data_IF_952957436911
#
_entry.id   IF_952957436911
#
_cell.length_a   1.000
_cell.length_b   1.000
_cell.length_c   1.000
_cell.angle_alpha   90.00
_cell.angle_beta   90.00
_cell.angle_gamma   90.00
#
_symmetry.space_group_name_H-M   'P 1'
#
loop_
_entity.id
_entity.type
_entity.pdbx_description
1 polymer ?
#
# COMPACT_ATOMS: atom_id res chain seq x y z
N UNK A 1 -4.82 -15.60 -34.09
CA UNK A 1 -4.14 -14.42 -33.29
C UNK A 1 -5.32 -13.24 -33.10
N UNK A 2 -5.90 -13.27 -31.99
CA UNK A 2 -7.11 -12.63 -31.54
C UNK A 2 -5.97 -11.27 -30.92
N UNK A 3 -7.16 -10.06 -31.65
CA UNK A 3 -6.80 -8.80 -31.30
C UNK A 3 -7.60 -8.27 -30.21
N UNK A 4 -7.23 -8.37 -28.98
CA UNK A 4 -7.68 -7.33 -27.84
C UNK A 4 -7.81 -6.14 -27.80
N UNK A 5 -8.78 -5.35 -27.17
CA UNK A 5 -9.34 -3.82 -27.34
C UNK A 5 -9.93 -3.51 -25.66
N UNK A 6 -9.21 -2.96 -25.10
CA UNK A 6 -10.19 -2.54 -23.69
C UNK A 6 -10.86 -1.38 -24.00
N UNK A 7 -10.02 -0.31 -24.79
CA UNK A 7 -11.04 0.89 -25.36
C UNK A 7 -10.54 2.14 -24.56
N UNK A 8 -11.59 2.53 -23.98
CA UNK A 8 -11.45 3.98 -22.92
C UNK A 8 -11.40 3.70 -21.53
N UNK A 9 -10.48 3.75 -20.92
CA UNK A 9 -10.97 3.84 -19.08
C UNK A 9 -9.43 3.07 -18.52
N UNK A 10 -9.40 1.94 -18.02
CA UNK A 10 -8.75 1.43 -17.03
C UNK A 10 -8.99 -0.18 -17.91
N UNK A 11 -8.41 -0.89 -18.86
CA UNK A 11 -8.53 -2.28 -18.56
C UNK A 11 -7.32 -2.89 -18.29
N UNK A 12 -7.80 -4.04 -18.11
CA UNK A 12 -6.80 -4.95 -17.31
C UNK A 12 -6.81 -6.16 -18.05
N UNK A 13 -5.32 -6.58 -19.31
CA UNK A 13 -5.00 -8.25 -19.39
C UNK A 13 -4.81 -9.26 -18.22
N UNK A 14 -5.87 -9.99 -18.24
CA UNK A 14 -5.79 -11.08 -17.21
C UNK A 14 -5.30 -12.37 -17.74
N UNK A 15 -3.99 -12.31 -17.26
CA UNK A 15 -3.58 -14.01 -17.21
C UNK A 15 -3.54 -14.65 -15.85
N UNK A 16 -4.17 -14.31 -15.24
CA UNK A 16 -4.38 -15.32 -13.78
C UNK A 16 -4.74 -16.03 -13.44
N UNK A 17 -4.38 -17.35 -14.16
CA UNK A 17 -4.99 -18.72 -14.39
C UNK A 17 -4.31 -19.50 -13.19
N UNK A 18 -4.86 -20.59 -12.46
CA UNK A 18 -4.55 -21.71 -11.97
C UNK A 18 -4.38 -22.71 -12.47
N UNK A 19 -4.80 -23.18 -13.78
CA UNK A 19 -5.34 -24.46 -14.83
C UNK A 19 -4.16 -24.45 -15.92
N UNK A 20 -4.43 -25.66 -16.54
CA UNK A 20 -3.32 -26.37 -16.96
C UNK A 20 -2.09 -25.98 -18.68
N UNK A 21 -1.88 -24.74 -18.49
CA UNK A 21 -1.13 -24.16 -19.06
C UNK A 21 0.24 -23.79 -18.30
N UNK A 22 0.49 -24.07 -17.45
CA UNK A 22 1.75 -23.83 -16.25
C UNK A 22 2.81 -23.40 -16.80
N UNK A 23 2.91 -22.07 -17.60
CA UNK A 23 3.93 -21.78 -18.24
C UNK A 23 3.92 -20.26 -18.07
N UNK A 24 4.68 -19.30 -18.00
CA UNK A 24 5.06 -18.19 -17.80
C UNK A 24 4.94 -17.38 -19.06
N UNK A 25 4.21 -16.02 -19.33
CA UNK A 25 3.64 -15.24 -19.86
C UNK A 25 5.11 -14.21 -20.37
N UNK A 26 5.43 -13.66 -21.38
CA UNK A 26 5.92 -12.59 -22.05
C UNK A 26 5.02 -11.48 -22.33
N UNK A 27 4.94 -10.36 -21.28
CA UNK A 27 3.97 -9.26 -22.24
C UNK A 27 4.51 -7.63 -22.40
N UNK A 28 4.68 -7.28 -23.58
CA UNK A 28 5.13 -5.88 -23.98
C UNK A 28 4.09 -5.30 -23.98
N UNK A 29 3.44 -3.59 -23.38
CA UNK A 29 2.51 -3.30 -23.47
C UNK A 29 2.63 -2.02 -24.84
N UNK A 30 4.19 -1.55 -24.64
CA UNK A 30 4.91 -1.05 -25.99
C UNK A 30 4.57 -1.63 -27.09
N UNK A 31 4.91 -2.74 -27.47
CA UNK A 31 4.61 -3.47 -28.22
C UNK A 31 3.44 -4.06 -28.87
N UNK A 32 2.74 -3.75 -27.41
CA UNK A 32 1.41 -4.30 -28.19
C UNK A 32 0.88 -6.07 -28.02
N UNK A 33 2.07 -6.92 -27.46
CA UNK A 33 2.42 -8.42 -27.57
C UNK A 33 2.12 -9.24 -26.55
N UNK A 34 1.41 -10.04 -26.24
CA UNK A 34 1.52 -11.50 -25.45
C UNK A 34 1.89 -12.84 -25.76
N UNK A 35 2.83 -13.41 -25.41
CA UNK A 35 3.09 -14.92 -25.69
C UNK A 35 2.99 -15.73 -24.31
N UNK A 36 3.59 -16.99 -24.35
CA UNK A 36 3.69 -17.96 -23.34
C UNK A 36 2.48 -18.19 -22.45
N UNK A 37 2.45 -18.90 -21.47
CA UNK A 37 0.89 -19.58 -20.98
C UNK A 37 -0.06 -19.93 -22.07
N UNK A 38 -1.35 -18.84 -21.49
CA UNK A 38 -2.67 -19.21 -22.55
C UNK A 38 -2.44 -18.23 -23.63
N UNK A 39 -1.19 -17.25 -23.67
CA UNK A 39 -1.15 -16.19 -24.84
C UNK A 39 -0.77 -17.24 -25.87
N UNK A 40 0.06 -18.44 -25.71
CA UNK A 40 0.45 -19.20 -26.65
C UNK A 40 1.47 -18.57 -27.54
N UNK A 41 1.50 -18.89 -28.73
CA UNK A 41 3.07 -18.26 -29.51
C UNK A 41 2.69 -16.75 -29.83
N UNK A 42 1.30 -15.89 -29.50
CA UNK A 42 1.79 -14.20 -29.65
C UNK A 42 0.02 -14.37 -30.05
N UNK A 43 -0.30 -13.21 -29.23
CA UNK A 43 -1.52 -12.59 -28.93
C UNK A 43 -1.15 -10.55 -29.30
N UNK A 44 -1.88 -10.06 -29.79
CA UNK A 44 -1.75 -8.65 -29.80
C UNK A 44 -2.84 -7.99 -29.37
N UNK A 45 -2.38 -7.07 -28.57
CA UNK A 45 -3.46 -6.69 -27.42
C UNK A 45 -3.33 -4.92 -27.73
N UNK A 46 -4.06 -3.39 -27.30
CA UNK A 46 -4.08 -1.90 -27.16
C UNK A 46 -4.96 -1.63 -26.08
N UNK A 47 -4.42 -0.87 -25.84
CA UNK A 47 -5.57 0.44 -24.54
C UNK A 47 -5.98 -0.65 -23.36
N UNK A 48 -4.64 -1.26 -23.04
CA UNK A 48 -4.49 -2.01 -21.84
C UNK A 48 -3.77 -1.60 -20.80
N UNK A 49 -3.73 -1.37 -19.71
CA UNK A 49 -3.40 -0.03 -18.78
C UNK A 49 -2.24 -1.16 -17.40
N UNK A 50 -3.34 -2.31 -17.59
CA UNK A 50 -3.05 -3.10 -16.54
C UNK A 50 -2.95 -4.61 -16.80
N UNK A 51 -1.82 -5.27 -16.14
CA UNK A 51 -1.63 -6.66 -16.49
C UNK A 51 -1.56 -7.40 -14.96
N UNK A 52 -2.83 -8.76 -14.87
CA UNK A 52 -2.81 -9.55 -13.95
C UNK A 52 -1.94 -10.85 -14.69
N UNK A 53 -0.71 -10.90 -13.96
CA UNK A 53 0.23 -11.93 -14.36
C UNK A 53 0.01 -13.65 -14.08
N UNK A 54 0.24 -14.49 -14.77
CA UNK A 54 0.21 -15.92 -13.89
C UNK A 54 1.39 -16.17 -12.95
N UNK A 55 1.15 -17.51 -11.66
CA UNK A 55 1.99 -17.76 -10.86
C UNK A 55 3.50 -17.99 -10.86
N UNK A 56 3.94 -17.95 -12.12
CA UNK A 56 5.29 -18.61 -13.01
C UNK A 56 6.28 -16.98 -13.23
N UNK A 57 7.84 -17.10 -12.93
CA UNK A 57 8.18 -16.44 -13.70
C UNK A 57 8.64 -15.67 -14.97
N UNK A 58 7.55 -14.51 -14.60
CA UNK A 58 6.84 -13.84 -16.19
C UNK A 58 8.15 -12.93 -16.33
N UNK A 59 7.89 -12.21 -17.36
CA UNK A 59 8.67 -11.38 -18.16
C UNK A 59 7.62 -9.79 -18.60
N UNK A 60 7.54 -8.80 -18.16
CA UNK A 60 6.48 -7.95 -17.82
C UNK A 60 7.02 -6.24 -18.46
N UNK A 61 6.52 -6.32 -19.17
CA UNK A 61 6.56 -4.77 -19.60
C UNK A 61 6.14 -3.56 -19.38
N UNK A 62 6.09 -2.64 -19.34
CA UNK A 62 5.04 -1.18 -19.64
C UNK A 62 5.24 -0.80 -20.94
N UNK A 63 4.46 0.30 -20.97
CA UNK A 63 4.82 1.22 -21.64
C UNK A 63 4.89 3.23 -21.60
N UNK A 64 4.85 3.85 -22.27
CA UNK A 64 5.04 5.48 -21.20
C UNK A 64 3.85 6.09 -20.96
N UNK A 65 2.69 4.72 -20.86
CA UNK A 65 1.85 5.28 -19.81
C UNK A 65 1.37 4.89 -18.32
N UNK A 66 0.96 5.47 -17.36
CA UNK A 66 0.77 4.89 -15.72
C UNK A 66 0.46 3.16 -16.22
N UNK A 67 1.12 2.25 -15.92
CA UNK A 67 0.86 0.74 -15.56
C UNK A 67 0.77 0.20 -14.22
N UNK A 68 -0.04 -0.92 -14.17
CA UNK A 68 -0.21 -1.47 -13.02
C UNK A 68 0.03 -2.87 -13.41
N UNK A 69 0.99 -3.74 -12.42
CA UNK A 69 1.69 -5.23 -12.45
C UNK A 69 0.91 -6.21 -11.39
N UNK A 70 -0.30 -6.83 -11.32
CA UNK A 70 0.12 -7.75 -10.63
C UNK A 70 1.04 -8.85 -10.86
N UNK A 71 1.75 -8.96 -10.26
CA UNK A 71 3.21 -9.84 -10.79
C UNK A 71 2.59 -11.44 -10.61
N UNK A 72 1.55 -11.50 -10.15
CA UNK A 72 1.42 -13.38 -9.63
C UNK A 72 2.50 -13.49 -8.61
N UNK A 73 2.80 -14.67 -8.97
CA UNK A 73 4.19 -15.17 -8.14
C UNK A 73 5.52 -15.72 -9.14
N UNK A 74 6.53 -16.38 -8.78
CA UNK A 74 7.53 -16.91 -9.56
C UNK A 74 8.32 -15.30 -9.17
N UNK A 75 9.44 -15.49 -10.09
CA UNK A 75 10.47 -14.45 -10.06
C UNK A 75 10.52 -14.29 -11.10
N UNK A 76 9.80 -13.31 -11.34
CA UNK A 76 9.47 -11.94 -11.89
C UNK A 76 10.44 -11.12 -13.10
N UNK A 77 10.70 -10.65 -14.10
CA UNK A 77 10.85 -9.36 -14.42
C UNK A 77 9.95 -8.42 -14.91
N UNK A 78 10.01 -7.01 -14.12
CA UNK A 78 8.96 -6.10 -14.43
C UNK A 78 10.04 -4.69 -14.75
N UNK A 79 9.24 -4.70 -15.54
CA UNK A 79 9.99 -3.09 -16.47
C UNK A 79 9.01 -2.17 -16.36
N UNK A 80 8.47 -1.02 -15.77
CA UNK A 80 7.43 -0.35 -15.96
C UNK A 80 7.48 0.25 -17.00
N UNK A 81 8.88 0.83 -17.70
CA UNK A 81 8.91 1.98 -18.72
C UNK A 81 8.69 3.35 -18.66
N UNK A 82 7.84 4.21 -19.00
CA UNK A 82 7.95 5.71 -18.27
C UNK A 82 6.40 5.77 -17.93
N UNK A 83 6.16 6.80 -17.25
CA UNK A 83 5.15 6.61 -16.32
C UNK A 83 5.29 6.39 -14.75
N UNK A 84 3.98 6.58 -13.94
CA UNK A 84 4.42 5.94 -12.87
C UNK A 84 3.63 4.88 -12.57
N UNK A 85 4.45 3.84 -12.53
CA UNK A 85 3.86 2.71 -12.04
C UNK A 85 3.95 2.16 -11.27
N UNK A 86 3.38 0.46 -10.83
CA UNK A 86 2.80 0.58 -9.86
C UNK A 86 2.94 -1.16 -10.00
N UNK A 87 3.69 -1.79 -8.79
CA UNK A 87 4.10 -3.06 -8.93
C UNK A 87 3.55 -3.91 -7.49
N UNK A 88 2.16 -4.83 -7.55
CA UNK A 88 1.60 -5.59 -6.50
C UNK A 88 1.84 -6.61 -6.56
N UNK A 89 2.93 -6.84 -5.61
CA UNK A 89 3.63 -8.34 -5.66
C UNK A 89 2.99 -9.20 -4.21
N UNK A 90 2.46 -10.49 -4.60
CA UNK A 90 1.91 -11.24 -3.64
C UNK A 90 2.90 -12.63 -3.40
N UNK A 91 2.64 -12.08 -1.52
CA UNK A 91 3.45 -12.81 -0.49
C UNK A 91 2.84 -14.11 -0.53
N UNK A 92 2.16 -14.23 -0.85
CA UNK A 92 1.24 -15.67 -1.69
C UNK A 92 -0.09 -15.94 -0.87
N UNK A 93 -0.88 -17.11 -0.71
CA UNK A 93 -1.75 -17.33 -0.36
C UNK A 93 -2.47 -17.53 0.93
N UNK A 94 -1.72 -17.11 2.27
CA UNK A 94 -1.73 -17.27 3.27
C UNK A 94 -1.13 -16.79 4.06
N UNK A 95 -0.97 -16.42 5.76
CA UNK A 95 -0.62 -15.75 6.31
C UNK A 95 0.71 -16.55 7.19
N UNK A 96 0.62 -17.71 6.57
CA UNK A 96 2.12 -18.89 7.09
C UNK A 96 3.09 -18.84 6.17
N UNK A 97 2.64 -18.16 5.15
CA UNK A 97 3.59 -17.58 4.18
C UNK A 97 4.93 -16.40 4.62
N UNK A 98 6.14 -17.08 4.21
CA UNK A 98 7.00 -15.69 5.02
C UNK A 98 6.63 -14.18 4.32
N UNK A 99 6.66 -13.36 4.65
CA UNK A 99 6.30 -11.80 4.00
C UNK A 99 7.86 -11.28 3.16
N UNK A 100 7.14 -10.56 2.35
CA UNK A 100 7.92 -9.49 1.18
C UNK A 100 9.06 -8.87 1.98
N UNK A 101 10.62 -8.82 1.46
CA UNK A 101 11.62 -7.38 1.19
C UNK A 101 11.33 -7.32 -0.04
N UNK A 102 11.04 -6.07 -0.35
CA UNK A 102 10.69 -4.64 -1.73
C UNK A 102 11.86 -3.71 -1.00
N UNK A 103 12.68 -3.78 -2.57
CA UNK A 103 13.44 -2.44 -2.37
C UNK A 103 13.94 -1.87 -3.81
N UNK A 104 12.99 -0.71 -4.25
CA UNK A 104 12.84 -0.22 -5.33
C UNK A 104 13.96 0.48 -5.51
N UNK A 105 15.26 1.25 -4.72
CA UNK A 105 16.55 1.57 -4.84
C UNK A 105 17.14 0.44 -5.78
N UNK A 106 17.30 -0.89 -4.84
CA UNK A 106 17.73 -2.31 -5.69
C UNK A 106 17.12 -2.95 -6.89
N UNK A 107 15.98 -2.15 -6.59
CA UNK A 107 14.76 -3.02 -7.87
C UNK A 107 14.63 -4.52 -7.59
N UNK A 108 14.64 -5.30 -6.02
CA UNK A 108 14.84 -6.43 -6.03
C UNK A 108 13.47 -6.65 -4.91
N UNK A 109 12.60 -7.79 -5.12
CA UNK A 109 11.97 -8.52 -4.28
C UNK A 109 12.46 -9.89 -3.63
N UNK A 110 12.44 -10.01 -2.59
CA UNK A 110 12.53 -11.27 -1.63
C UNK A 110 11.97 -12.32 -1.01
N UNK A 111 11.18 -13.24 -0.75
CA UNK A 111 9.93 -13.67 0.30
C UNK A 111 9.59 -13.97 -0.77
N UNK A 112 8.32 -14.77 -0.02
CA UNK A 112 6.72 -14.80 -0.66
C UNK A 112 6.70 -15.54 -1.43
N UNK A 113 5.90 -15.91 -2.73
CA UNK A 113 5.66 -16.45 -4.00
C UNK A 113 6.15 -15.80 -4.97
N UNK A 114 7.24 -14.52 -4.78
CA UNK A 114 7.53 -13.22 -5.78
C UNK A 114 9.28 -13.67 -5.60
N UNK A 115 9.86 -14.47 -4.88
CA UNK A 115 11.19 -14.02 -3.96
C UNK A 115 12.01 -14.58 -5.49
N UNK A 116 12.90 -13.33 -5.62
CA UNK A 116 13.81 -13.38 -6.90
C UNK A 116 13.23 -12.63 -7.62
N UNK A 117 12.04 -12.04 -7.45
CA UNK A 117 11.75 -10.76 -9.14
C UNK A 117 12.31 -9.86 -9.02
N UNK A 118 12.65 -9.14 -10.10
CA UNK A 118 13.19 -7.44 -10.41
C UNK A 118 12.52 -6.50 -10.56
N UNK A 119 12.43 -5.61 -10.22
CA UNK A 119 11.91 -4.05 -10.63
C UNK A 119 12.68 -3.37 -11.18
N UNK A 120 12.08 -3.00 -12.23
CA UNK A 120 12.73 -1.00 -12.90
C UNK A 120 11.83 -0.76 -13.72
N UNK A 121 12.02 0.34 -13.16
CA UNK A 121 10.81 1.70 -13.65
C UNK A 121 10.06 1.26 -13.02
N UNK A 122 9.98 0.99 -11.58
CA UNK A 122 9.01 1.22 -11.03
C UNK A 122 8.63 2.10 -9.49
N UNK A 123 8.07 2.99 -9.76
CA UNK A 123 7.58 4.32 -8.65
C UNK A 123 6.68 3.63 -7.09
N UNK A 124 6.08 2.56 -7.26
CA UNK A 124 5.22 2.45 -6.44
C UNK A 124 4.88 0.91 -6.62
N UNK A 125 4.80 0.54 -4.76
CA UNK A 125 4.54 -0.93 -4.46
C UNK A 125 3.39 -1.32 -3.45
N UNK A 126 2.43 -1.89 -4.27
CA UNK A 126 1.79 -3.22 -2.76
C UNK A 126 1.91 -3.91 -2.20
N UNK A 127 1.92 -4.40 -1.21
CA UNK A 127 2.78 -5.62 -0.90
C UNK A 127 1.48 -6.76 -0.77
N UNK A 128 1.50 -7.73 0.62
CA UNK A 128 0.75 -8.76 0.79
C UNK A 128 0.06 -8.16 2.14
N UNK A 129 -0.03 -10.08 2.45
CA UNK A 129 -1.12 -10.08 3.92
C UNK A 129 0.03 -10.61 4.89
N UNK A 130 1.34 -10.16 5.27
CA UNK A 130 2.29 -11.05 5.61
C UNK A 130 3.25 -9.96 6.17
N UNK A 131 3.83 -10.21 6.83
CA UNK A 131 4.93 -9.63 7.78
C UNK A 131 5.78 -9.09 6.71
N UNK A 132 5.62 -7.93 6.28
CA UNK A 132 6.55 -7.20 4.77
C UNK A 132 7.77 -5.94 5.25
N UNK A 133 8.37 -6.27 4.14
CA UNK A 133 9.17 -4.56 4.54
C UNK A 133 9.89 -3.58 2.75
N UNK A 134 9.07 -2.83 3.10
CA UNK A 134 9.20 -2.02 1.90
C UNK A 134 10.12 -0.46 2.03
N UNK A 135 11.44 -0.84 0.98
CA UNK A 135 11.50 0.34 0.89
C UNK A 135 11.40 1.10 -0.19
N UNK A 136 11.29 2.24 -0.40
CA UNK A 136 11.26 3.05 -1.57
C UNK A 136 12.72 3.57 -2.11
N UNK A 137 12.96 4.24 -2.74
CA UNK A 137 14.23 4.75 -3.31
C UNK A 137 14.07 6.54 -3.48
N UNK A 138 14.69 6.93 -4.30
CA UNK A 138 15.03 9.06 -3.99
C UNK A 138 13.77 9.72 -4.77
N UNK A 139 12.52 9.05 -5.23
CA UNK A 139 11.95 9.42 -5.93
C UNK A 139 11.13 9.25 -5.30
N UNK A 140 9.79 10.48 -5.43
CA UNK A 140 8.25 10.17 -4.62
C UNK A 140 7.37 8.76 -4.94
N UNK A 141 7.16 7.85 -3.59
CA UNK A 141 6.83 6.50 -3.65
C UNK A 141 5.68 6.52 -3.16
N UNK A 142 4.60 5.56 -3.59
CA UNK A 142 3.75 5.16 -2.44
C UNK A 142 3.24 4.25 -2.82
N UNK A 143 3.69 3.37 -1.37
CA UNK A 143 3.69 2.31 -0.28
C UNK A 143 2.62 1.90 0.18
N UNK A 144 2.41 0.54 -0.05
CA UNK A 144 1.16 0.01 0.37
C UNK A 144 1.40 -1.14 1.25
N UNK A 145 1.68 -1.25 2.58
CA UNK A 145 2.09 -2.61 3.29
C UNK A 145 0.99 -3.56 3.31
N UNK A 146 0.13 -2.80 3.68
CA UNK A 146 -1.96 -3.70 3.03
C UNK A 146 -1.99 -4.06 4.71
N UNK A 147 -2.05 -5.76 5.04
CA UNK A 147 -2.45 -6.52 5.88
C UNK A 147 -1.34 -7.32 6.84
N UNK A 148 -0.53 -6.91 7.54
CA UNK A 148 0.57 -7.04 8.33
C UNK A 148 1.02 -6.74 9.46
N UNK A 149 2.17 -6.43 9.93
CA UNK A 149 3.02 -5.81 10.68
C UNK A 149 4.27 -5.03 10.18
N UNK A 150 4.15 -4.31 9.16
CA UNK A 150 4.99 -3.83 8.05
C UNK A 150 5.58 -3.39 8.73
N UNK A 151 7.09 -3.00 7.62
CA UNK A 151 8.08 -1.99 8.20
C UNK A 151 8.40 -1.20 6.97
N UNK A 152 7.77 -0.43 6.59
CA UNK A 152 7.92 0.90 5.10
C UNK A 152 8.81 1.90 5.65
N UNK A 153 9.67 1.76 4.96
CA UNK A 153 10.49 3.03 4.92
C UNK A 153 10.79 4.18 3.05
N UNK A 154 10.02 5.06 3.19
CA UNK A 154 10.01 5.70 1.81
C UNK A 154 10.98 5.94 1.36
N UNK A 155 12.25 6.92 1.91
CA UNK A 155 13.61 7.10 1.58
C UNK A 155 13.80 8.48 1.25
N UNK A 156 13.75 9.15 0.30
CA UNK A 156 13.80 10.22 -0.16
C UNK A 156 13.24 10.60 -0.88
N UNK A 157 12.42 12.13 -1.12
CA UNK A 157 11.24 12.06 -2.00
C UNK A 157 10.08 12.57 -1.12
N UNK A 158 9.02 12.67 -1.42
CA UNK A 158 7.56 13.36 -0.71
C UNK A 158 6.70 11.80 -0.59
N UNK A 159 6.79 10.64 -0.12
CA UNK A 159 6.46 9.60 -0.11
C UNK A 159 4.70 9.68 0.17
N UNK A 160 4.46 8.57 0.05
CA UNK A 160 3.16 8.33 0.55
C UNK A 160 3.00 7.08 1.19
N UNK A 161 2.87 6.59 2.24
CA UNK A 161 3.18 5.52 2.76
C UNK A 161 1.45 5.39 4.05
N UNK A 162 0.94 4.08 3.39
CA UNK A 162 -0.18 3.76 4.04
C UNK A 162 0.22 2.25 4.54
N UNK A 163 0.38 2.32 5.77
CA UNK A 163 0.33 0.85 6.09
C UNK A 163 -0.81 0.07 6.21
N UNK A 164 -1.91 0.09 7.06
CA UNK A 164 -2.61 -0.66 7.64
C UNK A 164 -3.83 -1.34 6.36
N UNK A 165 -4.90 -2.15 6.96
CA UNK A 165 -5.32 -3.06 6.69
C UNK A 165 -6.41 -2.68 5.16
N UNK A 166 -7.13 -3.47 4.19
CA UNK A 166 -7.86 -2.70 3.27
C UNK A 166 -7.01 -1.79 2.09
N UNK A 167 -5.69 -1.44 2.53
CA UNK A 167 -5.20 -0.60 1.19
C UNK A 167 -4.61 -1.06 0.32
N UNK A 168 -5.36 -2.30 -0.71
CA UNK A 168 -4.83 -2.90 -1.21
C UNK A 168 -5.24 -1.62 -2.41
N UNK A 169 -4.11 -2.10 -3.86
CA UNK A 169 -3.72 -1.42 -5.14
C UNK A 169 -5.01 -1.69 -5.56
N UNK A 170 -5.37 -3.38 -5.64
CA UNK A 170 -6.59 -3.69 -6.71
C UNK A 170 -7.46 -4.66 -6.22
N UNK A 171 -8.72 -4.58 -6.25
CA UNK A 171 -9.76 -5.02 -5.70
C UNK A 171 -9.89 -7.01 -6.05
N UNK A 172 -9.03 -7.69 -6.72
CA UNK A 172 -8.70 -8.69 -6.99
C UNK A 172 -8.14 -9.06 -5.75
N UNK A 173 -8.16 -8.54 -4.81
CA UNK A 173 -7.78 -9.73 -3.04
C UNK A 173 -8.84 -8.75 -2.37
N UNK A 174 -10.14 -9.46 -1.96
CA UNK A 174 -10.70 -8.84 -1.22
C UNK A 174 -10.19 -8.76 0.02
N UNK A 175 -10.26 -8.18 0.98
CA UNK A 175 -9.41 -8.01 2.54
C UNK A 175 -10.26 -9.20 3.18
N UNK A 176 -9.03 -9.98 3.28
CA UNK A 176 -8.71 -11.46 4.27
C UNK A 176 -9.30 -10.81 5.86
N UNK A 177 -10.70 -10.75 5.81
CA UNK A 177 -10.84 -10.12 7.34
C UNK A 177 -9.95 -9.84 8.42
N UNK A 178 -9.13 -9.20 8.69
CA UNK A 178 -8.05 -9.07 9.81
C UNK A 178 -7.89 -9.84 10.18
N UNK A 179 -6.48 -11.03 9.21
CA UNK A 179 -5.93 -12.34 9.72
C UNK A 179 -6.37 -12.47 11.32
N UNK A 180 -6.92 -13.02 12.07
CA UNK A 180 -7.03 -13.71 13.49
C UNK A 180 -5.69 -14.20 13.85
N UNK A 181 -4.55 -13.18 14.56
CA UNK A 181 -3.42 -13.08 15.51
C UNK A 181 -1.95 -12.70 14.74
N UNK A 182 -2.58 -11.75 13.77
CA UNK A 182 -1.36 -10.96 13.17
C UNK A 182 -2.28 -9.86 13.65
N UNK A 183 -1.31 -9.35 14.31
CA UNK A 183 -1.38 -7.96 15.19
C UNK A 183 -0.80 -6.87 13.71
N UNK A 184 -1.81 -5.45 13.18
CA UNK A 184 -1.58 -4.99 12.23
C UNK A 184 -0.71 -3.83 12.48
N UNK A 185 0.30 -4.05 13.37
CA UNK A 185 1.21 -2.87 13.87
C UNK A 185 2.32 -2.67 13.46
N UNK A 186 2.17 -1.44 12.66
CA UNK A 186 3.06 -1.33 11.52
C UNK A 186 4.10 -0.46 11.78
N UNK A 187 5.65 -0.14 11.40
CA UNK A 187 6.84 0.31 11.40
C UNK A 187 7.04 1.50 10.66
N UNK A 188 6.37 2.97 10.74
CA UNK A 188 6.81 3.50 9.36
C UNK A 188 7.79 4.52 9.32
N UNK A 189 8.30 4.60 8.16
CA UNK A 189 9.07 6.32 8.37
C UNK A 189 9.29 6.57 6.74
N UNK A 190 8.83 8.00 6.68
CA UNK A 190 9.03 8.51 5.57
C UNK A 190 10.37 8.78 5.23
N UNK A 191 11.49 9.28 5.66
CA UNK A 191 12.45 9.98 5.44
C UNK A 191 13.20 10.63 5.35
N UNK A 192 13.69 11.31 3.54
CA UNK A 192 14.03 12.65 3.56
C UNK A 192 12.78 13.43 2.40
N UNK A 193 12.21 14.28 2.90
CA UNK A 193 11.11 14.96 2.12
C UNK A 193 9.88 15.12 3.09
N UNK A 194 8.77 15.84 2.06
CA UNK A 194 7.20 16.10 2.77
C UNK A 194 6.87 14.79 2.49
N UNK A 195 6.61 13.89 3.55
CA UNK A 195 6.17 12.88 3.72
C UNK A 195 4.74 12.42 4.38
N UNK A 196 4.00 11.86 3.53
CA UNK A 196 2.44 11.83 4.04
C UNK A 196 2.06 10.01 4.57
N UNK A 197 1.64 10.20 5.92
CA UNK A 197 1.29 8.81 6.29
C UNK A 197 -0.41 8.78 6.09
N UNK A 198 -0.85 8.14 5.41
CA UNK A 198 -2.67 8.26 5.21
C UNK A 198 -3.19 6.73 5.92
N UNK A 199 -4.34 7.22 7.01
CA UNK A 199 -4.68 6.57 7.71
C UNK A 199 -6.10 6.35 7.35
N UNK A 200 -7.06 5.30 7.12
CA UNK A 200 -8.34 5.57 6.20
C UNK A 200 -9.37 4.82 7.24
N UNK A 201 -8.98 3.55 8.02
CA UNK A 201 -9.96 3.06 9.05
C UNK A 201 -9.52 2.92 10.35
N UNK A 202 -10.46 2.84 11.57
CA UNK A 202 -9.87 2.38 12.93
C UNK A 202 -8.98 1.34 12.71
N UNK A 203 -9.37 0.19 12.23
CA UNK A 203 -8.74 -0.97 11.55
C UNK A 203 -6.75 -1.22 11.44
N UNK A 204 -6.68 0.23 10.97
CA UNK A 204 -5.40 0.75 10.32
C UNK A 204 -4.26 0.77 11.33
N UNK A 205 -4.62 1.41 12.45
CA UNK A 205 -4.10 1.34 14.16
C UNK A 205 -5.07 1.23 14.92
N UNK A 206 -4.89 0.01 15.37
CA UNK A 206 -5.71 -0.73 16.66
C UNK A 206 -5.25 -0.72 17.95
N UNK A 207 -5.90 -0.62 18.92
CA UNK A 207 -5.17 -0.41 20.44
C UNK A 207 -5.49 -1.67 21.09
N UNK A 208 -4.19 -2.32 21.56
CA UNK A 208 -2.93 -1.17 22.16
C UNK A 208 -1.83 -1.49 20.96
N UNK A 209 -2.13 -2.16 19.79
CA UNK A 209 -0.99 -2.26 18.86
C UNK A 209 -0.99 -1.20 17.73
N UNK A 210 -0.79 0.35 18.14
CA UNK A 210 -0.97 1.07 17.46
C UNK A 210 0.37 1.17 16.05
N UNK A 211 0.22 1.44 15.04
CA UNK A 211 1.47 2.40 14.49
C UNK A 211 2.57 2.93 14.93
N UNK A 212 3.59 3.27 14.48
CA UNK A 212 4.75 3.96 15.14
C UNK A 212 4.99 4.62 13.72
N UNK A 213 5.29 5.43 14.31
CA UNK A 213 6.22 6.58 12.83
C UNK A 213 7.17 7.16 13.36
N UNK A 214 8.30 6.66 13.15
CA UNK A 214 9.83 6.81 13.67
C UNK A 214 10.39 8.18 13.55
N UNK A 215 10.13 8.45 12.45
CA UNK A 215 10.88 9.91 11.74
C UNK A 215 10.03 10.87 11.72
N UNK A 216 9.03 10.77 11.31
CA UNK A 216 8.07 12.25 11.28
C UNK A 216 8.76 13.81 11.46
N UNK A 217 8.89 14.71 10.85
CA UNK A 217 9.72 16.00 10.50
C UNK A 217 8.11 16.83 10.04
N UNK A 218 7.91 17.48 11.08
CA UNK A 218 6.64 18.81 11.15
C UNK A 218 7.97 20.30 10.04
N UNK A 219 9.51 19.72 9.76
CA UNK A 219 10.53 21.02 9.69
C UNK A 219 10.54 20.20 7.81
N UNK A 220 10.44 19.33 7.62
CA UNK A 220 10.13 18.64 6.79
C UNK A 220 8.80 18.60 5.67
N UNK A 221 8.09 18.82 6.29
CA UNK A 221 6.76 19.28 5.62
C UNK A 221 5.82 17.85 5.98
N UNK A 222 6.49 16.39 6.76
CA UNK A 222 5.29 15.57 6.70
C UNK A 222 3.85 15.69 7.72
N UNK A 223 3.15 15.14 6.43
CA UNK A 223 1.62 14.72 7.05
C UNK A 223 1.19 14.00 7.60
N UNK A 224 0.20 13.73 8.41
CA UNK A 224 -0.99 12.73 8.89
C UNK A 224 -2.52 13.26 7.86
N UNK A 225 -2.25 12.55 6.78
CA UNK A 225 -3.42 12.22 6.28
C UNK A 225 -5.04 11.27 6.91
N UNK A 226 -6.16 11.92 7.26
CA UNK A 226 -6.99 11.36 7.31
C UNK A 226 -8.55 11.65 6.78
N UNK A 227 -8.33 12.18 5.40
CA UNK A 227 -9.43 12.84 4.67
C UNK A 227 -10.47 11.83 4.05
N UNK A 228 -10.09 10.64 4.54
CA UNK A 228 -10.86 9.61 4.15
C UNK A 228 -11.01 8.59 5.17
N UNK A 229 -10.79 8.73 6.43
CA UNK A 229 -10.88 8.42 7.44
C UNK A 229 -12.44 7.64 7.69
N UNK A 230 -12.75 6.32 7.90
CA UNK A 230 -13.90 5.50 8.32
C UNK A 230 -14.10 4.68 9.36
N UNK A 231 -15.16 5.04 10.52
CA UNK A 231 -15.03 4.77 12.57
C UNK A 231 -15.67 3.31 11.29
N UNK A 232 -15.82 2.37 11.08
CA UNK A 232 -16.18 1.32 10.91
C UNK A 232 -17.10 1.00 11.84
N UNK A 233 -17.69 1.49 12.58
CA UNK A 233 -18.65 1.63 13.80
C UNK A 233 -20.19 1.19 13.48
N UNK A 234 -20.66 -0.10 13.72
CA UNK A 234 -22.14 -0.30 13.24
C UNK A 234 -23.23 0.87 13.74
N UNK A 235 -23.81 1.37 12.79
CA UNK A 235 -24.79 2.48 13.15
C UNK A 235 -24.63 3.94 13.01
N UNK A 236 -23.30 4.25 12.89
CA UNK A 236 -22.75 5.54 12.85
C UNK A 236 -22.98 5.84 11.00
N UNK A 237 -22.69 6.83 9.89
CA UNK A 237 -22.83 7.19 8.78
C UNK A 237 -21.14 7.49 8.53
N UNK A 238 -20.83 6.74 7.75
CA UNK A 238 -19.82 6.61 7.26
C UNK A 238 -19.82 7.60 5.71
N UNK A 239 -18.91 8.57 5.72
CA UNK A 239 -17.55 9.06 6.76
C UNK A 239 -18.00 9.87 7.83
N UNK A 240 -16.92 9.73 8.70
CA UNK A 240 -17.38 10.66 9.93
C UNK A 240 -16.50 12.00 10.21
N UNK A 241 -16.92 12.81 10.82
CA UNK A 241 -16.22 14.57 10.38
C UNK A 241 -15.54 14.36 11.80
N UNK A 242 -14.38 14.45 11.48
CA UNK A 242 -13.36 14.40 12.40
C UNK A 242 -13.39 15.91 13.39
N UNK A 243 -13.34 16.00 14.42
CA UNK A 243 -13.13 17.28 15.10
C UNK A 243 -11.89 17.47 15.48
N UNK A 244 -11.04 18.24 15.42
CA UNK A 244 -9.75 18.57 15.98
C UNK A 244 -9.90 19.29 17.53
N UNK A 245 -9.69 18.91 18.50
CA UNK A 245 -9.90 19.57 20.54
C UNK A 245 -7.95 19.91 20.86
N UNK A 246 -7.16 19.49 19.68
CA UNK A 246 -5.86 19.54 20.23
C UNK A 246 -5.59 18.93 21.02
N UNK A 247 -4.46 19.38 22.46
CA UNK A 247 -4.41 18.61 23.44
C UNK A 247 -5.42 18.22 24.74
N UNK A 248 -6.64 18.38 24.37
CA UNK A 248 -7.76 18.60 25.43
C UNK A 248 -7.92 16.76 25.34
N UNK A 249 -8.82 17.15 26.43
CA UNK A 249 -9.49 15.53 26.56
C UNK A 249 -11.25 15.50 25.97
N UNK A 250 -10.70 14.16 25.94
CA UNK A 250 -12.55 13.27 25.10
C UNK A 250 -13.56 14.69 25.65
N UNK A 251 -14.49 14.94 25.02
CA UNK A 251 -16.19 15.66 25.56
C UNK A 251 -17.50 14.52 25.32
N UNK A 252 -17.21 13.18 24.69
CA UNK A 252 -18.00 12.65 24.52
C UNK A 252 -18.49 12.93 22.87
N UNK A 253 -18.24 13.89 22.21
CA UNK A 253 -18.58 14.01 21.27
C UNK A 253 -18.19 13.07 20.36
N UNK A 254 -19.09 12.67 19.10
CA UNK A 254 -18.71 11.80 18.40
C UNK A 254 -17.27 11.97 17.06
N UNK A 255 -16.49 11.49 16.92
CA UNK A 255 -15.56 11.91 15.94
C UNK A 255 -14.47 12.90 16.93
N UNK A 256 -14.29 13.20 17.99
CA UNK A 256 -12.70 14.11 18.47
C UNK A 256 -11.59 13.74 18.09
N UNK A 257 -10.55 13.72 17.16
CA UNK A 257 -9.32 14.00 17.18
C UNK A 257 -8.39 14.76 18.29
N UNK A 258 -7.43 14.16 18.83
CA UNK A 258 -6.40 14.61 20.18
C UNK A 258 -4.90 14.65 19.65
N UNK A 259 -4.13 15.26 20.35
CA UNK A 259 -2.89 15.12 20.77
C UNK A 259 -2.72 14.74 22.09
N UNK A 260 -1.56 13.85 22.40
CA UNK A 260 -1.19 13.31 24.14
C UNK A 260 0.03 13.15 23.51
N UNK A 261 0.49 13.90 24.46
CA UNK A 261 2.25 13.30 25.05
C UNK A 261 2.45 12.83 25.92
N UNK A 262 3.38 11.90 25.31
CA UNK A 262 3.49 10.60 25.63
C UNK A 262 5.29 10.50 26.00
N UNK A 263 5.60 10.86 26.84
CA UNK A 263 7.32 11.26 26.95
C UNK A 263 7.92 12.03 26.27
N UNK A 264 8.61 11.56 25.11
CA UNK A 264 9.23 12.16 23.97
C UNK A 264 8.15 12.10 22.71
N UNK A 265 7.66 11.35 22.83
CA UNK A 265 6.49 10.94 21.74
C UNK A 265 4.93 11.51 21.79
N UNK A 266 4.89 12.04 20.49
CA UNK A 266 3.35 12.38 20.73
C UNK A 266 1.86 11.17 19.80
N UNK A 267 0.90 10.83 20.82
CA UNK A 267 -0.14 9.99 20.22
C UNK A 267 -1.07 10.67 19.47
N UNK A 268 -1.13 10.62 18.27
CA UNK A 268 -2.84 10.96 17.67
C UNK A 268 -3.78 10.03 17.99
N UNK A 269 -4.71 10.33 18.39
CA UNK A 269 -5.88 9.83 18.71
C UNK A 269 -7.62 10.14 18.33
N UNK A 270 -8.16 9.12 17.94
CA UNK A 270 -9.75 9.54 17.73
C UNK A 270 -10.20 8.52 18.35
N UNK A 271 -11.39 9.24 19.38
CA UNK A 271 -12.75 8.88 20.25
C UNK A 271 -13.83 9.09 18.70
N UNK A 272 -14.31 7.92 17.99
CA UNK A 272 -14.83 7.65 17.16
C UNK A 272 -16.68 7.03 17.73
N UNK A 273 -16.62 6.91 18.45
CA UNK A 273 -17.78 6.65 19.16
C UNK A 273 -18.71 7.10 20.69
N UNK A 274 -17.77 8.66 21.09
CA UNK A 274 -18.46 9.03 22.03
C UNK A 274 -18.13 8.40 23.35
N UNK A 275 -17.11 7.69 23.19
CA UNK A 275 -17.75 6.85 24.91
C UNK A 275 -16.49 7.70 26.13
N UNK A 276 -15.37 8.95 25.67
CA UNK A 276 -14.79 9.07 25.83
C UNK A 276 -12.97 8.81 26.16
N UNK A 277 -13.46 7.05 25.18
CA UNK A 277 -12.26 6.34 25.08
C UNK A 277 -11.20 6.99 23.62
N UNK A 278 -10.15 6.30 23.69
CA UNK A 278 -9.44 6.09 22.37
C UNK A 278 -9.90 5.29 21.46
N UNK A 279 -10.49 4.88 20.25
CA UNK A 279 -10.82 3.69 19.31
C UNK A 279 -9.93 3.85 18.15
N UNK A 280 -8.74 5.02 17.96
CA UNK A 280 -7.85 4.78 16.87
C UNK A 280 -6.67 5.53 17.75
N UNK A 281 -5.27 5.00 17.62
CA UNK A 281 -4.22 5.85 18.24
C UNK A 281 -3.14 5.23 16.76
N UNK A 282 -2.27 6.79 16.87
CA UNK A 282 -0.80 6.58 16.15
C UNK A 282 0.16 7.14 16.65
N UNK A 283 1.35 6.18 17.04
CA UNK A 283 2.19 7.19 17.84
C UNK A 283 3.46 7.94 16.90
N UNK A 284 3.81 8.89 16.99
CA UNK A 284 4.83 9.58 16.78
C UNK A 284 5.73 9.58 17.18
N UNK A 285 6.71 8.69 17.32
CA UNK A 285 8.42 8.68 18.27
C UNK A 285 9.36 9.78 17.85
N UNK A 286 9.36 10.20 19.07
CA UNK A 286 10.66 11.19 19.15
C UNK A 286 10.27 12.89 18.85
N UNK A 287 8.54 12.84 18.02
CA UNK A 287 8.06 14.30 18.17
C UNK A 287 7.64 14.56 19.15
N UNK A 288 7.53 15.88 19.49
CA UNK A 288 6.78 16.89 20.81
C UNK A 288 6.10 18.21 19.97
N UNK A 289 6.24 18.05 19.28
CA UNK A 289 5.25 20.10 18.81
C UNK A 289 5.04 19.66 17.41
N UNK A 290 4.00 18.80 17.29
CA UNK A 290 2.84 18.38 16.01
C UNK A 290 1.91 19.68 15.89
N UNK A 291 2.11 20.04 15.05
CA UNK A 291 1.38 21.77 14.32
C UNK A 291 -0.27 21.34 14.45
N UNK A 292 -1.25 21.43 13.90
CA UNK A 292 -2.42 21.87 13.08
C UNK A 292 -2.16 21.96 11.64
N UNK A 293 -1.39 21.99 11.23
CA UNK A 293 -1.28 22.13 9.46
C UNK A 293 -0.65 20.85 9.30
N UNK A 294 0.08 20.13 10.11
CA UNK A 294 0.27 18.73 10.61
C UNK A 294 -0.45 17.51 9.81
N UNK A 295 -1.46 17.88 10.86
CA UNK A 295 -2.79 16.91 10.15
C UNK A 295 -3.80 17.56 8.86
N UNK A 296 -3.56 16.25 7.81
CA UNK A 296 -4.59 16.40 6.73
C UNK A 296 -6.16 16.56 7.19
N UNK A 297 -6.96 17.23 6.69
CA UNK A 297 -8.21 17.25 7.67
C UNK A 297 -8.96 18.44 8.39
N UNK A 298 -8.18 19.33 8.58
CA UNK A 298 -8.99 20.97 9.29
C UNK A 298 -8.93 21.78 7.95
#
# INVERSE_FOLDING_TARGET
MDQIDGGEGTDTIDFLSFGVMNQSVVVDMAAGTASGGEAGTGETFRNIENIDATPYDDVLRGDGDDNVFDTGGGSDQVDGGGGTDTAVIRSGGSVFDTGLTVDLATGTVAGGYSDGSTLTNIENVSAGFNRDILRGDANDNVLYGNDGADTISGGAGNDTIIGGIGAYFTNNFAPAASIPGIPPNDTLSGGLGADVFVFRATQDSDIPRADVITDFSTSEGDRIDLSTFHADYPGQGDPIDLTFIGYGDFSGEIGELRLVQNGTATEIQIDVNGDEAADFLVKLAGVTDVLDGDIFDL
#
